data_IF_715919412622
#
_entry.id   IF_715919412622
#
_cell.length_a   1.000
_cell.length_b   1.000
_cell.length_c   1.000
_cell.angle_alpha   90.00
_cell.angle_beta   90.00
_cell.angle_gamma   90.00
#
_symmetry.space_group_name_H-M   'P 1'
#
loop_
_entity.id
_entity.type
_entity.pdbx_description
1 polymer ?
#
# COMPACT_ATOMS: atom_id res chain seq x y z
N UNK A 1 26.36 -25.67 -74.35
CA UNK A 1 25.17 -24.08 -74.27
C UNK A 1 24.60 -24.24 -73.14
N UNK A 2 25.07 -23.42 -71.89
CA UNK A 2 24.83 -21.69 -71.92
C UNK A 2 23.71 -21.65 -72.14
N UNK A 3 23.25 -20.86 -71.32
CA UNK A 3 23.53 -19.54 -70.69
C UNK A 3 22.59 -19.53 -69.01
N UNK A 4 23.45 -18.93 -68.72
CA UNK A 4 22.77 -18.08 -67.10
C UNK A 4 21.62 -16.78 -67.43
N UNK A 5 20.76 -17.25 -66.47
CA UNK A 5 19.98 -16.04 -65.76
C UNK A 5 19.91 -15.57 -64.37
N UNK A 6 20.90 -15.31 -63.49
CA UNK A 6 20.86 -14.54 -61.89
C UNK A 6 19.32 -13.70 -61.99
N UNK A 7 18.56 -13.75 -61.30
CA UNK A 7 17.50 -12.77 -60.96
C UNK A 7 18.23 -12.67 -59.10
N UNK A 8 18.60 -12.38 -58.53
CA UNK A 8 18.86 -11.53 -57.15
C UNK A 8 17.54 -10.77 -57.23
N UNK A 9 16.63 -12.07 -56.35
CA UNK A 9 15.46 -10.58 -56.08
C UNK A 9 16.21 -10.12 -53.99
N UNK A 10 16.20 -9.16 -54.54
CA UNK A 10 17.09 -7.77 -52.83
C UNK A 10 16.07 -8.43 -52.01
N UNK A 11 16.63 -9.42 -50.72
CA UNK A 11 15.87 -9.00 -49.56
C UNK A 11 15.33 -7.76 -48.66
N UNK A 12 14.94 -7.25 -49.06
CA UNK A 12 14.23 -6.06 -48.53
C UNK A 12 14.42 -6.05 -47.01
N UNK A 13 15.64 -5.46 -46.78
CA UNK A 13 16.08 -5.49 -45.56
C UNK A 13 14.50 -5.18 -44.29
N UNK A 14 13.83 -6.08 -43.53
CA UNK A 14 13.16 -5.69 -42.28
C UNK A 14 13.22 -4.42 -41.63
N UNK A 15 13.38 -3.16 -41.39
CA UNK A 15 12.94 -2.19 -40.84
C UNK A 15 12.94 -2.59 -39.43
N UNK A 16 13.87 -1.97 -38.36
CA UNK A 16 13.75 -2.88 -37.23
C UNK A 16 12.18 -2.04 -36.58
N UNK A 17 12.20 -3.04 -35.55
CA UNK A 17 11.18 -2.66 -34.79
C UNK A 17 10.97 -0.99 -33.74
N UNK A 18 10.79 0.04 -34.17
CA UNK A 18 10.72 1.21 -33.60
C UNK A 18 10.83 1.10 -31.94
N UNK A 19 11.55 1.31 -31.22
CA UNK A 19 11.78 1.12 -29.73
C UNK A 19 11.29 2.55 -28.94
N UNK A 20 10.28 2.72 -28.65
CA UNK A 20 9.68 3.75 -28.06
C UNK A 20 10.04 4.21 -26.88
N UNK A 21 11.40 2.72 -25.98
CA UNK A 21 12.12 3.18 -25.07
C UNK A 21 12.64 4.22 -25.22
N UNK A 22 13.67 4.13 -26.59
CA UNK A 22 15.10 5.10 -27.27
C UNK A 22 14.10 6.43 -27.25
N UNK A 23 13.26 6.92 -27.72
CA UNK A 23 12.28 7.83 -27.56
C UNK A 23 12.19 8.38 -26.37
N UNK A 24 11.44 7.09 -25.26
CA UNK A 24 11.51 8.40 -24.16
C UNK A 24 12.64 8.35 -23.06
N UNK A 25 13.91 7.56 -23.28
CA UNK A 25 15.24 7.78 -22.93
C UNK A 25 15.49 9.16 -23.72
N UNK A 26 15.24 9.56 -24.54
CA UNK A 26 15.59 10.55 -25.84
C UNK A 26 15.19 11.84 -25.06
N UNK A 27 13.51 11.75 -24.60
CA UNK A 27 12.37 12.65 -23.69
C UNK A 27 13.21 13.31 -21.94
N UNK A 28 13.42 12.35 -21.61
CA UNK A 28 14.28 11.92 -20.70
C UNK A 28 15.57 12.64 -20.57
N UNK A 29 16.28 13.23 -21.77
CA UNK A 29 17.78 13.79 -21.82
C UNK A 29 17.30 15.47 -22.28
N UNK A 30 16.12 14.83 -23.00
CA UNK A 30 16.46 16.50 -23.79
C UNK A 30 14.64 17.25 -23.36
N UNK A 31 14.20 17.05 -22.23
CA UNK A 31 13.25 17.26 -21.59
C UNK A 31 12.99 18.80 -21.53
N UNK A 32 14.14 19.91 -21.68
CA UNK A 32 14.24 21.15 -21.15
C UNK A 32 14.13 21.84 -23.01
N UNK A 33 14.18 20.84 -23.96
CA UNK A 33 14.05 21.42 -25.51
C UNK A 33 12.33 21.32 -25.44
N UNK A 34 12.09 22.19 -26.76
CA UNK A 34 11.22 22.69 -27.35
C UNK A 34 11.06 20.85 -28.01
N UNK A 35 10.00 19.95 -27.44
CA UNK A 35 9.74 18.82 -28.23
C UNK A 35 8.25 18.99 -28.89
N UNK A 36 8.57 18.39 -30.23
CA UNK A 36 6.96 18.01 -30.85
C UNK A 36 6.43 16.66 -30.99
N UNK A 37 5.18 16.37 -30.84
CA UNK A 37 4.86 14.85 -31.40
C UNK A 37 5.58 14.50 -32.57
N UNK A 38 5.35 15.69 -33.71
CA UNK A 38 5.94 15.04 -35.05
C UNK A 38 7.71 15.29 -35.19
N UNK A 39 8.30 15.78 -34.29
CA UNK A 39 9.67 15.36 -34.13
C UNK A 39 9.97 14.07 -33.51
N UNK A 40 9.27 13.68 -32.39
CA UNK A 40 9.26 12.34 -32.03
C UNK A 40 9.07 11.00 -32.78
N UNK A 41 7.64 11.44 -33.51
CA UNK A 41 7.25 10.36 -34.32
C UNK A 41 8.23 10.56 -35.46
N UNK A 42 8.72 11.75 -36.16
CA UNK A 42 9.80 11.55 -36.91
C UNK A 42 10.95 10.47 -36.36
N UNK A 43 11.51 10.53 -35.36
CA UNK A 43 12.38 10.20 -34.66
C UNK A 43 12.30 8.23 -35.05
N UNK A 44 10.94 8.18 -34.70
CA UNK A 44 10.61 6.79 -34.05
C UNK A 44 10.24 5.91 -36.03
N UNK A 45 10.24 7.20 -36.98
CA UNK A 45 10.20 6.39 -38.07
C UNK A 45 8.83 6.33 -38.23
N UNK A 46 7.71 7.28 -37.88
CA UNK A 46 6.56 6.56 -37.63
C UNK A 46 5.28 7.95 -38.14
N UNK A 47 4.20 7.65 -38.76
CA UNK A 47 3.31 9.03 -38.54
C UNK A 47 3.07 9.68 -36.90
N UNK A 48 2.64 10.77 -36.97
CA UNK A 48 2.09 11.10 -35.62
C UNK A 48 1.45 10.82 -35.47
N UNK A 49 0.30 10.50 -35.87
CA UNK A 49 -1.16 9.92 -35.57
C UNK A 49 -0.92 8.46 -34.88
N UNK A 50 0.13 7.52 -35.48
CA UNK A 50 0.52 6.61 -35.33
C UNK A 50 0.98 6.56 -33.66
N UNK A 51 2.51 7.49 -33.35
CA UNK A 51 3.12 7.75 -32.38
C UNK A 51 2.25 7.82 -31.62
N UNK A 52 1.02 8.78 -31.59
CA UNK A 52 0.30 8.96 -30.30
C UNK A 52 -0.18 8.29 -29.90
N UNK A 53 -0.97 7.33 -30.83
CA UNK A 53 -2.06 6.23 -30.77
C UNK A 53 -0.78 5.38 -29.54
N UNK A 54 0.31 4.84 -30.44
CA UNK A 54 0.92 4.04 -30.05
C UNK A 54 1.64 4.07 -28.42
N UNK A 55 1.96 5.11 -28.23
CA UNK A 55 2.86 6.22 -27.13
C UNK A 55 2.07 5.79 -25.75
N UNK A 56 0.74 6.13 -26.00
CA UNK A 56 -0.86 6.24 -25.18
C UNK A 56 -0.74 5.08 -24.79
N UNK A 57 -0.53 4.10 -25.88
CA UNK A 57 -0.80 2.65 -25.13
C UNK A 57 0.10 1.24 -24.85
N UNK A 58 1.51 2.31 -25.14
CA UNK A 58 2.59 2.12 -24.28
C UNK A 58 2.78 2.35 -23.07
N UNK A 59 2.86 3.61 -23.16
CA UNK A 59 3.22 4.42 -21.48
C UNK A 59 1.99 5.33 -20.68
N UNK A 60 0.68 4.42 -20.86
CA UNK A 60 -0.90 5.09 -20.43
C UNK A 60 -1.12 6.78 -20.09
N UNK A 61 0.06 7.26 -21.20
CA UNK A 61 0.14 8.96 -21.30
C UNK A 61 0.52 9.38 -22.62
N UNK A 62 -0.05 10.21 -23.25
CA UNK A 62 0.27 11.39 -24.01
C UNK A 62 1.82 11.44 -24.08
N UNK A 63 2.50 11.88 -24.71
CA UNK A 63 4.51 12.14 -24.85
C UNK A 63 4.33 13.68 -24.11
N UNK A 64 3.23 14.13 -24.97
CA UNK A 64 3.41 15.42 -24.39
C UNK A 64 3.14 15.41 -23.00
N UNK A 65 2.11 14.86 -22.50
CA UNK A 65 1.74 14.94 -20.83
C UNK A 65 3.10 14.43 -20.25
N UNK A 66 3.42 13.02 -20.67
CA UNK A 66 4.97 12.68 -20.07
C UNK A 66 6.13 13.83 -20.16
N UNK A 67 6.49 14.37 -21.37
CA UNK A 67 7.26 15.33 -21.33
C UNK A 67 7.09 16.58 -19.87
N UNK A 68 5.54 17.16 -19.98
CA UNK A 68 5.25 18.12 -18.77
C UNK A 68 5.00 17.54 -17.64
N UNK A 69 5.35 16.22 -17.19
CA UNK A 69 5.61 15.64 -15.69
C UNK A 69 7.25 15.35 -15.43
N UNK A 70 7.90 15.24 -16.71
CA UNK A 70 9.18 15.21 -16.47
C UNK A 70 9.38 16.69 -16.10
N UNK A 71 9.36 17.61 -16.67
CA UNK A 71 9.85 19.29 -16.35
C UNK A 71 9.39 19.73 -14.73
N UNK A 72 7.99 19.17 -14.65
CA UNK A 72 7.44 19.40 -13.34
C UNK A 72 8.15 18.72 -12.25
N UNK A 73 8.56 17.60 -12.25
CA UNK A 73 9.26 16.80 -11.44
C UNK A 73 10.77 17.60 -11.26
N UNK A 74 11.26 17.70 -12.32
CA UNK A 74 12.83 18.60 -12.06
C UNK A 74 12.67 19.66 -11.28
N UNK A 75 11.41 20.45 -11.81
CA UNK A 75 11.38 22.21 -11.76
C UNK A 75 11.15 21.79 -9.69
N UNK A 76 10.66 20.69 -9.30
CA UNK A 76 10.32 20.77 -7.91
C UNK A 76 11.32 20.24 -7.44
N UNK A 77 12.38 19.52 -7.90
CA UNK A 77 13.76 19.43 -7.36
C UNK A 77 14.67 20.79 -7.18
N UNK A 78 14.16 21.40 -8.31
CA UNK A 78 15.37 23.08 -8.71
C UNK A 78 14.67 23.76 -7.76
N UNK A 79 13.06 23.98 -7.23
CA UNK A 79 12.97 24.91 -6.34
C UNK A 79 13.18 24.41 -4.41
N UNK A 80 13.72 23.41 -3.98
CA UNK A 80 13.53 22.66 -3.46
C UNK A 80 15.34 22.59 -3.25
N UNK A 81 16.05 21.72 -3.58
CA UNK A 81 17.53 22.00 -4.32
C UNK A 81 18.73 22.81 -4.41
N UNK A 82 18.22 23.97 -5.09
CA UNK A 82 18.76 25.78 -5.38
C UNK A 82 18.35 26.44 -5.14
N UNK A 83 18.89 27.77 -5.31
CA UNK A 83 18.23 29.01 -4.71
C UNK A 83 18.51 29.49 -6.27
N UNK A 84 17.97 29.29 -7.09
CA UNK A 84 17.28 29.52 -8.72
C UNK A 84 15.95 30.33 -8.37
N UNK A 85 16.10 31.84 -9.17
CA UNK A 85 15.24 32.27 -9.33
C UNK A 85 13.82 31.70 -10.41
N UNK A 86 12.38 31.54 -9.66
CA UNK A 86 11.68 31.50 -10.94
C UNK A 86 11.59 31.35 -11.90
N UNK A 87 12.21 32.51 -12.86
CA UNK A 87 12.17 32.47 -14.20
C UNK A 87 13.28 31.51 -14.83
N UNK A 88 14.59 31.38 -13.98
CA UNK A 88 15.79 30.46 -14.29
C UNK A 88 15.33 29.15 -14.28
N UNK A 89 14.33 28.99 -13.08
CA UNK A 89 13.76 27.52 -13.24
C UNK A 89 12.83 26.71 -14.30
N UNK A 90 11.74 27.68 -14.45
CA UNK A 90 11.37 27.45 -16.17
C UNK A 90 11.90 27.64 -16.79
N UNK A 91 13.32 28.80 -17.32
CA UNK A 91 13.80 28.07 -18.23
C UNK A 91 14.50 26.72 -18.40
N UNK A 92 14.93 26.24 -17.32
CA UNK A 92 16.21 25.26 -17.25
C UNK A 92 15.08 24.19 -17.36
N UNK A 93 13.87 24.36 -17.35
CA UNK A 93 12.61 23.27 -17.46
C UNK A 93 11.49 23.04 -18.74
N UNK A 94 12.26 24.10 -19.56
CA UNK A 94 11.71 23.86 -21.32
C UNK A 94 10.66 24.57 -21.19
N UNK A 95 10.44 25.97 -20.11
CA UNK A 95 9.35 27.27 -20.18
C UNK A 95 9.41 28.11 -20.87
N UNK A 96 9.54 29.05 -21.69
CA UNK A 96 10.26 29.88 -22.03
C UNK A 96 9.59 31.25 -21.46
N UNK A 97 8.27 31.16 -20.62
CA UNK A 97 7.27 32.16 -19.52
C UNK A 97 7.06 31.48 -18.11
N UNK A 98 8.07 32.54 -17.38
CA UNK A 98 7.57 32.20 -15.68
C UNK A 98 6.32 32.23 -15.12
N UNK A 99 5.16 33.09 -15.69
CA UNK A 99 3.63 32.87 -15.01
C UNK A 99 3.24 31.94 -15.78
N UNK A 100 3.52 31.63 -17.16
CA UNK A 100 2.41 30.05 -18.06
C UNK A 100 3.20 29.17 -16.76
N UNK A 101 4.25 29.10 -16.68
CA UNK A 101 5.20 27.65 -15.86
C UNK A 101 4.61 27.42 -14.39
N UNK A 102 4.12 28.88 -13.57
CA UNK A 102 3.51 29.47 -12.36
C UNK A 102 1.96 28.38 -12.51
N UNK A 103 1.53 28.96 -13.23
CA UNK A 103 0.08 28.45 -13.84
C UNK A 103 -0.06 27.01 -14.33
N UNK A 104 0.86 26.57 -14.72
CA UNK A 104 1.27 25.01 -14.89
C UNK A 104 1.75 24.25 -13.76
N UNK A 105 2.47 24.65 -13.02
CA UNK A 105 2.86 23.90 -11.87
C UNK A 105 2.17 24.04 -10.95
N UNK A 106 1.04 25.14 -10.64
CA UNK A 106 -0.06 25.06 -9.97
C UNK A 106 -1.22 24.10 -10.15
N UNK A 107 -1.58 24.04 -11.34
CA UNK A 107 -2.44 23.08 -12.06
C UNK A 107 -2.27 21.47 -11.72
N UNK A 108 -0.80 21.13 -12.10
CA UNK A 108 -0.07 20.12 -11.64
C UNK A 108 0.04 19.22 -10.31
N UNK A 109 0.89 20.49 -9.53
CA UNK A 109 1.11 20.40 -8.14
C UNK A 109 -0.25 20.38 -7.33
N UNK A 110 -1.13 21.57 -7.63
CA UNK A 110 -2.46 21.84 -6.68
C UNK A 110 -1.74 23.26 -5.67
N UNK A 111 -0.40 23.73 -5.29
CA UNK A 111 0.05 24.44 -5.07
C UNK A 111 0.98 25.65 -6.05
N UNK A 112 1.20 26.84 -5.75
CA UNK A 112 1.97 27.36 -6.52
C UNK A 112 3.40 27.33 -6.35
N UNK A 113 4.48 27.34 -7.06
CA UNK A 113 5.60 27.55 -6.81
C UNK A 113 6.41 27.90 -5.92
N UNK A 114 5.76 29.00 -5.11
CA UNK A 114 6.46 29.62 -3.77
C UNK A 114 6.06 29.14 -2.33
N UNK A 115 5.04 28.27 -2.43
CA UNK A 115 4.17 27.92 -2.07
C UNK A 115 4.70 26.37 -1.33
N UNK A 116 4.95 25.77 -2.67
CA UNK A 116 5.36 24.66 -2.74
C UNK A 116 7.01 24.70 -1.96
N UNK A 117 7.69 25.59 -1.95
CA UNK A 117 9.21 25.65 -1.35
C UNK A 117 9.02 25.57 0.06
N UNK A 118 8.03 26.68 0.62
CA UNK A 118 7.83 26.46 2.08
C UNK A 118 7.04 25.15 2.52
N UNK A 119 6.13 24.63 2.09
CA UNK A 119 5.41 22.98 2.01
C UNK A 119 5.17 22.34 1.38
N UNK A 120 6.62 21.28 0.64
CA UNK A 120 6.82 20.62 -0.58
C UNK A 120 5.46 19.62 -0.03
N UNK A 121 4.59 19.49 -0.57
CA UNK A 121 3.22 18.41 -0.49
C UNK A 121 4.04 17.54 -1.93
N UNK A 122 4.49 16.39 -1.67
CA UNK A 122 4.79 14.96 -2.31
C UNK A 122 3.55 14.33 -2.28
N UNK A 123 3.16 13.87 -3.42
CA UNK A 123 2.14 13.08 -3.91
C UNK A 123 2.65 11.40 -3.82
N UNK A 124 2.27 11.10 -2.90
CA UNK A 124 2.74 9.94 -2.93
C UNK A 124 1.89 9.19 -2.88
N UNK A 125 1.82 7.61 -4.18
CA UNK A 125 0.98 6.65 -4.40
C UNK A 125 1.35 5.67 -3.23
N UNK A 126 0.10 4.59 -2.86
CA UNK A 126 0.57 3.79 -2.29
C UNK A 126 -0.04 2.58 -3.24
N UNK A 127 1.04 1.35 -3.47
CA UNK A 127 0.61 0.05 -3.81
C UNK A 127 -0.35 -0.72 -3.65
N UNK A 128 -0.22 -0.42 -1.94
CA UNK A 128 -0.78 -1.82 -0.89
C UNK A 128 -1.85 -1.07 0.21
N UNK A 129 -2.68 -1.93 0.80
CA UNK A 129 -3.12 -1.23 1.86
C UNK A 129 -2.76 -0.99 2.93
N UNK A 130 -1.58 -2.13 3.04
CA UNK A 130 -0.39 -1.95 4.48
C UNK A 130 0.71 -0.55 4.00
N UNK A 131 0.67 -0.06 3.00
CA UNK A 131 1.41 1.20 2.67
C UNK A 131 1.11 1.91 2.74
N UNK A 132 -0.73 2.56 3.06
CA UNK A 132 -1.82 3.28 3.49
C UNK A 132 -1.47 3.71 4.88
N UNK A 133 -1.55 2.35 5.66
CA UNK A 133 -1.23 2.55 7.24
C UNK A 133 0.19 3.65 7.67
N UNK A 134 1.25 3.00 6.35
CA UNK A 134 2.63 3.64 6.85
C UNK A 134 2.67 4.61 6.86
N UNK A 135 2.05 5.48 5.73
CA UNK A 135 1.64 6.72 4.91
C UNK A 135 1.18 7.65 5.96
N UNK A 136 0.15 7.00 6.30
CA UNK A 136 -1.07 7.95 7.80
C UNK A 136 0.06 8.19 8.46
N UNK A 137 0.28 6.80 9.07
CA UNK A 137 1.17 6.95 10.63
C UNK A 137 2.87 8.40 9.96
N UNK A 138 3.00 8.85 8.84
CA UNK A 138 3.89 9.47 8.73
C UNK A 138 3.14 10.84 8.50
N UNK A 139 1.95 11.23 8.55
CA UNK A 139 1.17 11.90 8.20
C UNK A 139 0.60 12.73 6.73
N UNK A 140 1.21 11.22 6.21
CA UNK A 140 0.68 11.46 4.52
C UNK A 140 -0.53 10.73 4.01
N UNK A 141 -1.18 11.76 3.39
CA UNK A 141 -2.79 10.63 2.56
C UNK A 141 -2.23 10.64 1.31
N UNK A 142 -2.13 9.12 1.26
CA UNK A 142 -1.57 8.91 -0.45
C UNK A 142 -2.71 9.59 -1.57
N UNK A 143 -1.97 9.82 -2.65
CA UNK A 143 -2.86 10.58 -3.68
C UNK A 143 -3.82 9.60 -4.07
N UNK A 144 -3.39 8.26 -4.81
CA UNK A 144 -3.58 7.09 -5.19
C UNK A 144 -3.50 5.92 -4.35
N UNK A 145 -4.31 5.21 -3.76
CA UNK A 145 -4.21 4.13 -2.84
C UNK A 145 -5.33 2.83 -3.56
N UNK A 146 -4.78 1.37 -3.33
CA UNK A 146 -5.92 0.37 -3.68
C UNK A 146 -7.00 0.66 -2.36
N UNK A 147 -8.25 1.26 -2.83
CA UNK A 147 -9.53 1.39 -1.72
C UNK A 147 -10.55 0.86 -1.75
N UNK A 148 -10.89 -0.09 -1.05
CA UNK A 148 -11.96 -0.83 -1.63
C UNK A 148 -13.25 -0.88 0.26
N UNK A 149 -14.09 -1.01 -0.36
CA UNK A 149 -15.68 -0.97 1.34
C UNK A 149 -15.46 -2.21 1.85
N UNK A 150 -15.48 -3.23 1.03
CA UNK A 150 -15.43 -4.73 1.39
C UNK A 150 -13.62 -4.94 2.01
N UNK A 151 -12.68 -5.00 1.11
CA UNK A 151 -11.36 -5.36 1.76
C UNK A 151 -10.46 -4.32 2.70
N UNK A 152 -10.77 -2.99 2.49
CA UNK A 152 -10.00 -2.17 3.01
C UNK A 152 -10.94 -0.61 3.90
N UNK A 153 -12.27 -1.39 4.56
CA UNK A 153 -13.23 -0.63 5.41
C UNK A 153 -12.80 0.21 6.20
N UNK A 154 -11.82 0.32 6.87
CA UNK A 154 -11.25 1.39 8.09
C UNK A 154 -11.01 3.05 6.85
N UNK A 155 -10.16 2.13 5.72
CA UNK A 155 -9.42 3.54 5.22
C UNK A 155 -10.44 3.75 4.10
N UNK A 156 -11.37 3.13 3.89
CA UNK A 156 -12.66 3.40 2.78
C UNK A 156 -13.33 4.47 3.52
N UNK A 157 -13.86 4.15 4.95
CA UNK A 157 -14.86 5.01 5.36
C UNK A 157 -14.47 6.61 6.41
N UNK A 158 -12.60 6.26 6.19
CA UNK A 158 -12.23 7.75 6.34
C UNK A 158 -11.29 8.58 5.42
N UNK A 159 -11.14 7.80 4.62
CA UNK A 159 -10.41 8.78 3.84
C UNK A 159 -10.85 8.72 2.34
N UNK A 160 -11.54 7.92 1.89
CA UNK A 160 -12.71 7.85 0.56
C UNK A 160 -12.79 9.36 0.32
N UNK A 161 -12.90 10.33 0.53
CA UNK A 161 -13.01 11.43 -0.16
C UNK A 161 -11.62 12.75 0.01
N UNK A 162 -10.53 11.74 0.72
CA UNK A 162 -8.95 12.73 1.09
C UNK A 162 -8.24 12.03 -0.13
N UNK A 163 -8.71 10.44 -0.26
CA UNK A 163 -7.75 10.17 -1.32
C UNK A 163 -8.22 10.45 -2.65
N UNK A 164 -7.59 10.62 -3.92
CA UNK A 164 -8.00 11.40 -4.94
C UNK A 164 -8.46 10.05 -5.94
N UNK A 165 -7.46 9.35 -5.70
CA UNK A 165 -7.44 8.25 -7.20
C UNK A 165 -7.26 6.80 -5.96
N UNK A 166 -8.79 5.84 -6.24
CA UNK A 166 -9.10 4.79 -5.78
C UNK A 166 -8.37 3.57 -6.31
N UNK A 167 -7.61 3.04 -5.98
CA UNK A 167 -7.17 1.75 -7.14
C UNK A 167 -7.73 0.82 -6.46
N UNK A 168 -7.81 -0.08 -7.11
CA UNK A 168 -8.60 -1.45 -7.11
C UNK A 168 -7.67 -2.95 -6.57
N UNK A 169 -8.05 -3.47 -5.33
CA UNK A 169 -7.38 -4.07 -4.54
C UNK A 169 -6.92 -5.62 -5.42
N UNK A 170 -5.60 -6.17 -5.54
CA UNK A 170 -5.18 -7.10 -5.63
C UNK A 170 -5.16 -7.12 -7.81
N UNK A 171 -5.45 -6.24 -8.94
CA UNK A 171 -5.65 -5.87 -9.68
C UNK A 171 -4.76 -4.81 -10.51
N UNK A 172 -3.46 -4.40 -9.42
CA UNK A 172 -2.73 -3.64 -10.11
C UNK A 172 -2.25 -3.50 -11.70
N UNK A 173 -2.15 -4.85 -12.26
CA UNK A 173 -1.89 -5.30 -13.34
C UNK A 173 -2.89 -4.58 -14.75
N UNK A 174 -3.88 -4.15 -14.60
CA UNK A 174 -4.79 -4.08 -15.34
C UNK A 174 -4.06 -2.52 -15.49
N UNK A 175 -4.43 -2.40 -17.35
CA UNK A 175 -4.06 -1.32 -18.21
C UNK A 175 -4.76 0.01 -17.42
N UNK A 176 -6.33 -0.34 -17.04
CA UNK A 176 -6.69 0.51 -16.40
C UNK A 176 -6.58 1.33 -14.87
N UNK A 177 -5.92 0.58 -13.92
CA UNK A 177 -5.48 0.71 -12.78
C UNK A 177 -3.77 1.36 -13.18
N UNK A 178 -3.53 1.03 -14.38
CA UNK A 178 -1.90 1.96 -14.66
C UNK A 178 -2.39 3.56 -15.23
N UNK A 179 -3.33 3.96 -15.93
CA UNK A 179 -4.06 4.72 -16.26
C UNK A 179 -4.29 5.39 -15.02
N UNK A 180 -4.85 5.21 -14.30
CA UNK A 180 -5.30 5.93 -13.14
C UNK A 180 -3.87 6.59 -11.92
N UNK A 181 -2.95 5.62 -12.28
CA UNK A 181 -1.77 5.56 -10.79
C UNK A 181 -1.23 6.95 -12.16
N UNK A 182 -0.82 7.02 -13.45
CA UNK A 182 -0.18 7.74 -14.01
C UNK A 182 -1.00 9.09 -13.86
N UNK A 183 -1.83 8.92 -14.10
CA UNK A 183 -3.55 10.47 -14.04
C UNK A 183 -3.10 11.00 -12.79
N UNK A 184 -2.88 10.05 -11.46
CA UNK A 184 -2.24 10.70 -10.91
C UNK A 184 -1.20 11.53 -10.34
N UNK A 185 -0.50 11.84 -11.26
CA UNK A 185 1.09 12.27 -11.20
C UNK A 185 1.73 12.11 -9.76
N UNK A 186 1.92 10.97 -9.59
CA UNK A 186 3.06 10.69 -8.37
C UNK A 186 4.09 11.41 -8.10
N UNK A 187 4.44 11.74 -7.38
CA UNK A 187 5.78 12.49 -6.84
C UNK A 187 7.01 11.10 -6.32
N UNK A 188 6.36 10.32 -5.88
CA UNK A 188 6.93 9.28 -5.37
C UNK A 188 5.99 7.72 -5.27
N UNK A 189 6.30 6.44 -5.30
CA UNK A 189 5.54 5.16 -5.44
C UNK A 189 6.11 4.84 -4.35
N UNK A 190 5.29 3.70 -3.27
CA UNK A 190 5.64 2.94 -2.55
C UNK A 190 4.38 1.65 -2.53
N UNK A 191 5.68 0.77 -2.85
CA UNK A 191 4.98 -0.67 -2.99
C UNK A 191 5.90 -1.95 -2.40
N UNK A 192 5.61 -2.91 -2.20
CA UNK A 192 6.26 -4.37 -1.39
C UNK A 192 6.74 -5.01 -1.97
N UNK A 193 7.78 -5.89 -2.08
CA UNK A 193 9.02 -6.77 -2.39
C UNK A 193 8.14 -7.55 -3.68
N UNK A 194 6.90 -8.47 -3.07
CA UNK A 194 6.36 -9.22 -3.51
C UNK A 194 6.21 -9.17 -5.11
N UNK A 195 5.99 -7.92 -5.16
CA UNK A 195 5.61 -7.39 -7.09
C UNK A 195 6.76 -7.82 -7.82
N UNK A 196 5.81 -8.23 -8.69
CA UNK A 196 6.69 -8.71 -9.86
C UNK A 196 7.74 -7.80 -11.28
N UNK A 197 9.14 -8.29 -10.97
CA UNK A 197 10.13 -7.31 -11.71
C UNK A 197 9.50 -6.46 -12.84
N UNK A 198 9.03 -7.11 -13.65
CA UNK A 198 8.01 -5.94 -14.48
C UNK A 198 6.86 -5.15 -14.15
N UNK A 199 6.37 -5.63 -12.91
CA UNK A 199 5.73 -3.84 -12.06
C UNK A 199 6.25 -3.26 -11.55
N UNK A 200 7.82 -3.73 -11.22
CA UNK A 200 8.61 -2.62 -10.10
C UNK A 200 9.37 -1.86 -11.13
N UNK A 201 9.26 -2.42 -12.61
CA UNK A 201 10.33 -1.79 -13.51
C UNK A 201 9.40 -0.54 -14.00
N UNK A 202 8.04 -1.02 -14.18
CA UNK A 202 6.91 -0.11 -14.90
C UNK A 202 6.76 0.83 -13.73
N UNK A 203 6.61 1.00 -12.68
CA UNK A 203 6.16 2.04 -11.51
C UNK A 203 7.24 2.51 -11.25
N UNK A 204 8.53 1.79 -11.43
CA UNK A 204 9.45 2.94 -11.43
C UNK A 204 10.45 4.16 -12.55
N UNK A 205 9.10 3.40 -13.93
CA UNK A 205 9.41 4.30 -14.34
C UNK A 205 8.17 5.21 -14.63
N UNK A 206 7.40 5.46 -13.91
CA UNK A 206 6.72 6.43 -13.08
C UNK A 206 6.99 7.66 -12.38
N UNK A 207 7.44 7.37 -11.49
CA UNK A 207 7.98 8.08 -10.27
C UNK A 207 9.04 7.37 -9.88
N UNK A 208 9.88 7.84 -8.84
CA UNK A 208 10.96 6.89 -7.94
C UNK A 208 10.23 6.26 -7.11
N UNK A 209 10.16 5.11 -7.15
CA UNK A 209 9.91 4.24 -5.96
C UNK A 209 10.60 3.47 -5.01
N UNK A 210 10.13 2.84 -3.93
CA UNK A 210 10.40 2.39 -3.07
C UNK A 210 9.87 1.08 -2.96
N UNK A 211 10.64 -0.15 -2.91
CA UNK A 211 9.92 -1.45 -2.72
C UNK A 211 10.32 -2.42 -1.45
N UNK A 212 9.18 -1.99 -0.09
CA UNK A 212 9.86 -2.31 0.95
C UNK A 212 9.61 -3.94 0.71
N UNK A 213 10.82 -4.86 1.66
CA UNK A 213 10.46 -5.84 1.77
C UNK A 213 9.60 -6.48 3.44
N UNK A 214 9.03 -7.50 2.64
CA UNK A 214 8.11 -7.98 3.50
C UNK A 214 8.82 -8.87 4.65
N UNK A 215 9.59 -9.91 4.17
CA UNK A 215 10.32 -10.93 4.85
C UNK A 215 11.28 -10.72 6.21
N UNK A 216 10.94 -10.97 7.46
CA UNK A 216 11.91 -10.83 8.38
C UNK A 216 11.79 -8.95 8.96
N UNK A 217 11.45 -8.05 8.57
CA UNK A 217 11.35 -6.44 9.30
C UNK A 217 9.85 -6.95 9.56
N UNK A 218 9.68 -6.11 11.03
CA UNK A 218 8.88 -5.33 11.57
C UNK A 218 8.09 -4.14 10.67
N UNK A 219 6.93 -4.00 11.66
CA UNK A 219 6.19 -2.50 10.87
C UNK A 219 7.45 -1.48 11.12
N UNK A 220 7.83 -1.28 12.13
CA UNK A 220 8.43 -0.37 12.85
C UNK A 220 9.67 0.29 11.77
N UNK A 221 10.50 -1.14 11.66
CA UNK A 221 11.43 -1.05 10.49
C UNK A 221 10.99 -0.62 8.90
N UNK A 222 9.96 -0.99 8.25
CA UNK A 222 9.14 -0.70 7.22
C UNK A 222 8.79 0.83 7.73
N UNK A 223 7.72 1.42 8.49
CA UNK A 223 7.87 2.87 8.72
C UNK A 223 8.82 3.70 8.51
N UNK A 224 9.89 3.58 9.28
CA UNK A 224 11.41 4.08 9.60
C UNK A 224 12.17 4.26 7.55
N UNK A 225 11.84 3.04 7.17
CA UNK A 225 12.92 2.89 5.57
C UNK A 225 11.56 4.23 4.44
N UNK A 226 10.40 3.65 4.68
CA UNK A 226 9.31 4.38 4.12
C UNK A 226 9.71 5.91 4.49
N UNK A 227 9.64 6.76 5.66
CA UNK A 227 9.71 7.88 6.07
C UNK A 227 11.44 8.34 6.10
N UNK A 228 12.35 7.40 5.93
CA UNK A 228 13.49 8.23 4.90
C UNK A 228 13.19 8.57 3.78
N UNK A 229 12.65 7.51 2.63
CA UNK A 229 12.42 7.54 1.13
C UNK A 229 11.29 9.03 0.74
N UNK A 230 10.41 9.35 2.01
CA UNK A 230 9.63 10.10 1.71
C UNK A 230 9.98 11.27 2.56
N UNK A 231 11.46 11.73 3.39
CA UNK A 231 11.50 12.72 3.99
C UNK A 231 10.57 13.23 5.47
N UNK A 232 10.31 12.01 6.05
CA UNK A 232 9.30 12.01 7.25
C UNK A 232 9.87 10.99 8.39
N UNK A 233 11.18 11.34 8.43
CA UNK A 233 12.27 10.44 9.97
C UNK A 233 11.69 11.09 11.17
N UNK A 234 11.54 12.40 11.42
CA UNK A 234 10.96 13.14 12.61
C UNK A 234 9.27 12.39 12.79
N UNK A 235 9.11 12.01 12.45
CA UNK A 235 7.21 11.99 11.97
C UNK A 235 7.58 10.04 12.69
N UNK A 236 8.14 9.30 11.88
CA UNK A 236 8.38 8.09 12.41
C UNK A 236 8.93 7.54 13.45
N UNK A 237 10.01 8.30 14.38
CA UNK A 237 10.09 8.15 15.10
C UNK A 237 9.56 8.71 16.09
N UNK A 238 8.21 10.10 16.17
CA UNK A 238 7.90 9.71 17.63
C UNK A 238 6.22 8.99 16.99
N UNK A 239 5.91 8.76 16.21
CA UNK A 239 4.88 7.51 15.92
C UNK A 239 5.38 6.24 16.66
N UNK A 240 6.75 5.97 16.61
CA UNK A 240 7.06 4.41 17.41
C UNK A 240 7.01 4.78 18.48
N UNK A 241 8.16 6.06 19.10
CA UNK A 241 7.52 6.44 20.37
C UNK A 241 6.58 6.67 21.28
N UNK A 242 5.63 6.85 20.38
CA UNK A 242 4.00 6.79 21.05
C UNK A 242 3.61 5.35 21.24
N UNK A 243 3.32 4.51 20.28
CA UNK A 243 3.52 3.64 20.37
C UNK A 243 4.12 2.78 21.54
N UNK A 244 5.38 2.79 21.48
CA UNK A 244 5.88 1.97 22.54
C UNK A 244 5.49 2.72 24.24
N UNK A 245 5.38 3.87 24.29
CA UNK A 245 4.61 4.26 25.26
C UNK A 245 3.14 4.06 25.46
N UNK A 246 2.40 3.32 24.72
CA UNK A 246 1.16 2.93 24.49
C UNK A 246 1.05 1.55 24.97
N UNK A 247 2.58 0.91 24.70
CA UNK A 247 2.61 -0.38 24.73
C UNK A 247 2.69 -0.85 25.86
N UNK A 248 4.03 -0.22 26.72
CA UNK A 248 3.90 -0.29 28.06
C UNK A 248 2.79 -0.03 29.25
N UNK A 249 1.67 0.96 28.92
CA UNK A 249 0.65 0.74 29.45
C UNK A 249 -0.22 -0.22 29.32
N UNK A 250 -0.58 -0.72 28.30
CA UNK A 250 -1.62 -1.60 27.66
C UNK A 250 -0.74 -2.94 28.24
N UNK A 251 0.44 -3.26 28.24
CA UNK A 251 0.93 -4.81 28.97
C UNK A 251 0.79 -4.51 31.17
N UNK A 252 0.91 -3.64 31.05
CA UNK A 252 0.19 -3.31 32.49
C UNK A 252 -0.98 -3.57 33.11
N UNK A 253 -1.69 -2.70 32.04
CA UNK A 253 -3.09 -3.28 32.16
C UNK A 253 -3.64 -4.27 31.96
N UNK A 254 -3.46 -5.34 31.05
CA UNK A 254 -3.75 -6.37 30.97
C UNK A 254 -2.92 -7.56 31.36
N UNK A 255 -2.09 -7.24 32.23
CA UNK A 255 -1.02 -8.03 32.95
C UNK A 255 -2.06 -8.35 34.17
N UNK A 256 -2.86 -7.68 34.53
CA UNK A 256 -3.98 -7.34 36.14
C UNK A 256 -5.03 -8.57 35.80
N UNK A 257 -5.25 -8.48 34.44
CA UNK A 257 -6.66 -9.32 33.85
C UNK A 257 -6.30 -10.73 33.34
N UNK A 258 -5.53 -10.61 32.54
CA UNK A 258 -4.95 -11.84 32.08
C UNK A 258 -4.28 -12.99 32.82
N UNK A 259 -3.13 -12.54 33.73
CA UNK A 259 -2.02 -13.12 34.12
C UNK A 259 -1.20 -14.20 33.56
N UNK A 260 -1.07 -15.55 33.67
CA UNK A 260 -0.43 -15.97 32.99
C UNK A 260 -1.33 -17.06 31.69
N UNK A 261 -2.20 -16.19 31.41
CA UNK A 261 -3.55 -17.28 30.64
C UNK A 261 -2.87 -17.61 29.11
N UNK A 262 -2.76 -18.45 27.94
CA UNK A 262 -2.22 -18.72 27.19
C UNK A 262 -3.17 -18.45 25.96
N UNK A 263 -2.39 -18.04 25.00
CA UNK A 263 -3.54 -17.79 23.57
C UNK A 263 -3.51 -18.87 22.32
N UNK A 264 -4.61 -18.80 21.81
CA UNK A 264 -4.40 -19.36 20.26
C UNK A 264 -5.60 -18.40 19.35
N UNK A 265 -4.93 -18.38 18.40
CA UNK A 265 -5.30 -17.50 16.88
C UNK A 265 -6.30 -18.59 16.49
N UNK A 266 -7.19 -18.53 16.15
CA UNK A 266 -7.97 -19.41 14.98
C UNK A 266 -8.48 -18.45 14.20
N UNK A 267 -8.36 -19.56 13.04
CA UNK A 267 -9.41 -18.74 11.58
C UNK A 267 -10.86 -19.46 11.05
N UNK A 268 -11.32 -19.17 10.67
CA UNK A 268 -12.48 -20.09 9.73
C UNK A 268 -12.50 -19.73 8.33
N UNK A 269 -11.88 -20.66 7.64
CA UNK A 269 -12.15 -20.15 6.08
C UNK A 269 -12.87 -21.68 5.66
N UNK A 270 -13.24 -21.37 4.56
CA UNK A 270 -14.60 -22.05 3.90
C UNK A 270 -15.44 -23.05 4.90
N UNK A 271 -14.83 -24.38 5.08
CA UNK A 271 -15.47 -25.50 5.89
C UNK A 271 -14.40 -25.70 6.94
N UNK A 272 -13.70 -25.14 7.24
CA UNK A 272 -12.66 -25.68 8.37
C UNK A 272 -12.16 -24.70 9.49
N UNK A 273 -11.71 -24.68 10.56
CA UNK A 273 -10.97 -24.47 11.72
C UNK A 273 -9.31 -24.68 11.48
N UNK A 274 -9.16 -23.32 11.70
CA UNK A 274 -7.28 -23.36 11.35
C UNK A 274 -6.60 -22.79 12.31
N UNK A 275 -5.37 -23.35 12.76
CA UNK A 275 -4.29 -22.26 13.44
C UNK A 275 -4.42 -21.23 12.25
N UNK A 276 -3.62 -19.83 13.02
CA UNK A 276 -3.66 -18.96 12.43
C UNK A 276 -2.82 -17.99 13.21
N UNK A 277 -1.52 -17.63 12.38
CA UNK A 277 -0.68 -16.28 12.82
C UNK A 277 0.44 -15.74 11.75
N UNK A 278 -0.17 -14.61 11.32
CA UNK A 278 0.78 -13.65 10.20
C UNK A 278 1.58 -13.03 11.13
N UNK A 279 2.55 -12.47 10.27
CA UNK A 279 3.32 -11.58 10.44
C UNK A 279 2.71 -10.35 11.65
N UNK A 280 1.59 -9.83 11.60
CA UNK A 280 1.13 -8.67 12.08
C UNK A 280 0.96 -8.87 13.81
N UNK A 281 -0.26 -10.51 13.59
CA UNK A 281 -0.37 -11.07 14.91
C UNK A 281 0.73 -11.15 15.05
N UNK A 282 2.20 -11.96 14.62
CA UNK A 282 3.04 -12.75 15.98
C UNK A 282 3.89 -11.01 16.23
N UNK A 283 3.58 -9.84 15.35
CA UNK A 283 4.61 -8.72 15.75
C UNK A 283 4.11 -8.11 17.28
N UNK A 284 2.65 -7.97 17.01
CA UNK A 284 1.21 -7.28 18.54
C UNK A 284 1.38 -8.70 19.68
N UNK A 285 0.33 -9.35 19.23
CA UNK A 285 0.51 -10.21 20.16
C UNK A 285 1.73 -11.01 21.51
N UNK A 286 2.63 -11.87 20.28
CA UNK A 286 4.08 -12.35 20.69
C UNK A 286 4.72 -11.95 21.17
N UNK A 287 5.58 -10.72 20.30
CA UNK A 287 6.06 -9.72 20.70
C UNK A 287 6.32 -8.94 20.60
N UNK A 288 5.23 -7.51 20.61
CA UNK A 288 5.45 -6.48 21.56
C UNK A 288 3.91 -6.92 22.87
N UNK A 289 2.87 -7.49 22.59
CA UNK A 289 2.40 -7.78 24.10
C UNK A 289 2.93 -8.68 24.81
N UNK A 290 4.00 -9.61 24.70
CA UNK A 290 3.99 -10.41 25.23
C UNK A 290 3.03 -11.74 26.01
N UNK A 291 1.96 -12.06 25.28
CA UNK A 291 1.10 -12.87 25.12
C UNK A 291 1.77 -14.01 25.13
N UNK A 292 1.20 -15.20 26.16
CA UNK A 292 1.85 -16.67 26.28
C UNK A 292 1.16 -17.52 24.65
N UNK A 293 1.83 -18.20 23.76
CA UNK A 293 1.29 -19.12 23.10
C UNK A 293 0.91 -20.21 23.63
N UNK A 294 -0.09 -20.58 23.22
CA UNK A 294 -0.37 -22.13 23.15
C UNK A 294 0.59 -23.21 22.31
N UNK A 295 0.56 -22.88 21.46
CA UNK A 295 1.19 -23.00 20.02
C UNK A 295 3.18 -22.83 19.84
N UNK A 296 3.68 -23.76 18.92
CA UNK A 296 5.26 -22.89 18.54
C UNK A 296 4.82 -21.74 18.02
N UNK A 297 5.38 -20.91 18.47
CA UNK A 297 5.82 -19.22 17.76
C UNK A 297 6.07 -19.67 16.55
N UNK A 298 5.89 -19.99 15.41
CA UNK A 298 5.94 -19.69 14.39
C UNK A 298 5.39 -19.01 13.50
N UNK A 299 4.96 -18.61 12.39
CA UNK A 299 3.74 -18.13 11.15
C UNK A 299 3.02 -19.46 10.85
N UNK A 300 2.33 -19.51 11.23
CA UNK A 300 0.90 -20.59 10.87
C UNK A 300 -0.14 -19.73 9.70
N UNK A 301 0.01 -20.47 8.14
CA UNK A 301 -1.19 -20.14 7.87
C UNK A 301 -2.01 -21.16 7.36
N UNK A 302 -3.21 -21.11 8.09
CA UNK A 302 -4.21 -22.05 7.74
C UNK A 302 -3.89 -23.60 8.13
N UNK A 303 -3.18 -23.42 9.32
CA UNK A 303 -3.02 -25.04 9.31
C UNK A 303 -3.82 -25.74 9.83
N UNK A 304 -5.03 -26.71 9.23
CA UNK A 304 -5.96 -27.76 9.84
C UNK A 304 -6.35 -27.77 11.36
N UNK A 305 -6.95 -27.52 12.33
CA UNK A 305 -7.12 -28.17 13.50
C UNK A 305 -8.35 -28.71 13.69
N UNK A 306 -8.34 -30.11 14.15
CA UNK A 306 -9.71 -30.50 14.61
C UNK A 306 -9.79 -30.11 16.31
N UNK A 307 -11.37 -30.30 16.87
CA UNK A 307 -11.33 -29.97 18.37
C UNK A 307 -10.66 -30.66 18.98
N UNK A 308 -10.43 -32.02 18.83
CA UNK A 308 -9.52 -32.88 19.84
C UNK A 308 -8.08 -32.36 20.13
N UNK A 309 -7.29 -32.19 18.90
CA UNK A 309 -6.40 -31.07 18.78
C UNK A 309 -6.06 -29.99 19.14
N UNK A 310 -7.31 -29.50 19.20
CA UNK A 310 -7.48 -27.79 20.50
C UNK A 310 -8.09 -28.11 21.46
N UNK A 311 -8.51 -28.94 22.15
CA UNK A 311 -8.08 -29.72 22.97
C UNK A 311 -7.27 -29.88 24.29
N UNK A 312 -6.18 -30.47 23.15
CA UNK A 312 -4.77 -30.89 23.74
C UNK A 312 -3.94 -29.98 23.99
N UNK A 313 -4.14 -28.63 23.24
CA UNK A 313 -3.74 -27.41 23.31
C UNK A 313 -4.15 -26.25 24.69
N UNK A 314 -5.10 -26.95 25.15
CA UNK A 314 -5.45 -26.34 26.59
C UNK A 314 -5.33 -24.97 27.25
N UNK A 315 -5.56 -24.38 25.70
CA UNK A 315 -5.20 -22.79 25.33
C UNK A 315 -6.98 -22.18 26.75
N UNK A 316 -6.13 -20.82 27.18
CA UNK A 316 -7.35 -20.44 28.73
C UNK A 316 -7.98 -19.32 27.00
N UNK A 317 -7.48 -19.23 25.98
CA UNK A 317 -8.05 -17.96 25.80
C UNK A 317 -8.55 -17.89 24.10
N UNK A 318 -9.27 -17.56 23.38
CA UNK A 318 -9.06 -18.18 21.48
C UNK A 318 -9.67 -16.29 21.23
N UNK A 319 -8.44 -16.13 19.37
CA UNK A 319 -8.82 -14.92 19.46
C UNK A 319 -8.93 -15.53 18.05
N UNK A 320 -10.60 -15.61 17.44
CA UNK A 320 -11.22 -15.90 16.19
C UNK A 320 -11.63 -14.76 15.38
N UNK A 321 -10.91 -15.07 14.24
CA UNK A 321 -11.04 -14.60 12.73
C UNK A 321 -11.96 -15.40 12.08
N UNK A 322 -13.16 -14.82 11.48
CA UNK A 322 -14.50 -15.45 10.44
C UNK A 322 -14.25 -14.60 9.37
N UNK A 323 -13.57 -15.25 8.39
CA UNK A 323 -13.69 -14.47 7.10
C UNK A 323 -14.88 -14.47 6.66
N UNK A 324 -15.21 -13.28 5.61
CA UNK A 324 -16.53 -13.05 5.79
C UNK A 324 -17.23 -13.43 4.23
N UNK A 325 -16.83 -14.30 3.48
CA UNK A 325 -17.75 -15.68 2.87
C UNK A 325 -18.48 -16.04 3.45
N UNK A 326 -19.66 -16.24 2.51
CA UNK A 326 -21.20 -16.82 3.14
C UNK A 326 -20.60 -18.37 3.74
N UNK A 327 -19.76 -19.06 3.28
CA UNK A 327 -19.13 -20.56 3.58
C UNK A 327 -18.65 -20.59 5.20
N UNK A 328 -17.74 -19.43 5.51
CA UNK A 328 -16.90 -19.29 6.33
C UNK A 328 -17.78 -19.09 7.53
N UNK A 329 -18.91 -18.02 7.24
CA UNK A 329 -19.55 -17.60 8.36
C UNK A 329 -20.74 -18.78 8.78
N UNK A 330 -21.22 -19.88 7.98
CA UNK A 330 -22.19 -20.73 7.84
C UNK A 330 -21.67 -21.60 8.85
N UNK A 331 -20.30 -22.25 8.69
CA UNK A 331 -19.66 -23.13 9.46
C UNK A 331 -19.49 -22.43 10.99
N UNK A 332 -19.08 -21.28 11.22
CA UNK A 332 -18.72 -20.51 12.41
C UNK A 332 -20.30 -20.69 12.93
N UNK A 333 -21.36 -20.59 12.43
CA UNK A 333 -22.70 -20.56 13.21
C UNK A 333 -22.79 -22.08 13.55
N UNK A 334 -22.64 -23.04 12.58
CA UNK A 334 -22.44 -24.31 13.08
C UNK A 334 -21.89 -24.77 13.94
N UNK A 335 -20.33 -24.48 14.39
CA UNK A 335 -19.61 -24.70 15.03
C UNK A 335 -20.01 -24.22 16.64
N UNK A 336 -20.40 -23.18 16.46
CA UNK A 336 -20.97 -22.26 17.86
C UNK A 336 -22.29 -23.78 18.58
N UNK A 337 -22.68 -24.37 17.84
CA UNK A 337 -23.44 -25.52 17.97
C UNK A 337 -22.55 -26.65 18.60
N UNK A 338 -21.67 -27.09 17.84
CA UNK A 338 -21.12 -28.23 18.35
C UNK A 338 -20.67 -28.48 19.74
N UNK A 339 -20.75 -29.89 20.26
CA UNK A 339 -20.92 -30.63 21.20
C UNK A 339 -19.27 -30.11 22.00
N UNK A 340 -18.57 -30.65 21.17
CA UNK A 340 -16.83 -30.65 21.34
C UNK A 340 -16.55 -29.12 21.55
N UNK A 341 -16.38 -28.46 20.46
CA UNK A 341 -16.23 -27.07 20.40
C UNK A 341 -16.98 -25.95 21.96
N UNK A 342 -18.27 -26.44 22.52
CA UNK A 342 -18.88 -25.94 23.49
C UNK A 342 -17.88 -26.33 25.07
N UNK A 343 -17.43 -27.51 24.37
CA UNK A 343 -16.16 -28.57 25.84
C UNK A 343 -15.34 -27.64 26.27
N UNK A 344 -14.50 -27.22 25.12
CA UNK A 344 -13.10 -26.19 25.40
C UNK A 344 -13.10 -25.55 26.57
N UNK A 345 -12.01 -25.51 27.17
CA UNK A 345 -11.88 -24.49 27.78
C UNK A 345 -11.92 -23.15 28.19
N UNK A 346 -11.43 -23.07 27.33
CA UNK A 346 -11.76 -21.15 26.82
C UNK A 346 -12.91 -20.97 26.47
N UNK A 347 -13.77 -21.58 25.56
CA UNK A 347 -15.32 -21.35 25.44
C UNK A 347 -16.43 -21.83 26.47
N UNK A 348 -15.84 -22.72 27.58
CA UNK A 348 -16.74 -23.12 28.93
C UNK A 348 -16.60 -21.37 29.50
N UNK A 349 -15.19 -21.27 29.28
CA UNK A 349 -14.88 -19.59 30.03
C UNK A 349 -15.67 -18.10 29.44
N UNK A 350 -16.03 -18.80 28.05
CA UNK A 350 -16.47 -16.95 28.01
C UNK A 350 -15.19 -16.07 27.16
N UNK A 351 -13.92 -17.12 27.49
CA UNK A 351 -13.04 -16.23 26.42
C UNK A 351 -12.66 -16.61 25.16
N UNK A 352 -13.75 -16.66 24.52
CA UNK A 352 -13.66 -16.49 23.11
C UNK A 352 -13.94 -14.96 22.62
N UNK A 353 -13.32 -14.38 21.40
CA UNK A 353 -13.36 -13.02 21.17
C UNK A 353 -12.95 -13.05 19.55
N UNK A 354 -13.56 -12.97 19.15
CA UNK A 354 -14.34 -13.40 17.53
C UNK A 354 -13.85 -11.50 17.17
N UNK A 355 -13.03 -11.20 16.38
CA UNK A 355 -12.40 -10.34 15.83
C UNK A 355 -12.31 -9.92 14.32
N UNK A 356 -12.64 -8.72 13.66
CA UNK A 356 -12.95 -8.53 12.12
C UNK A 356 -11.18 -9.14 11.75
N UNK A 357 -11.51 -9.00 10.12
CA UNK A 357 -10.07 -9.40 9.45
C UNK A 357 -9.29 -7.83 9.51
N UNK A 358 -10.35 -6.53 9.59
CA UNK A 358 -9.13 -5.56 9.36
C UNK A 358 -9.19 -4.84 10.78
N UNK A 359 -8.30 -4.68 11.50
CA UNK A 359 -6.98 -4.67 11.44
C UNK A 359 -5.97 -6.10 10.93
N UNK A 360 -6.88 -7.01 11.34
CA UNK A 360 -6.08 -8.43 11.84
C UNK A 360 -5.29 -8.86 10.79
N UNK A 361 -5.29 -8.77 9.56
CA UNK A 361 -4.54 -9.20 8.50
C UNK A 361 -4.00 -8.00 7.70
N UNK A 362 -3.47 -6.99 8.24
CA UNK A 362 -2.99 -6.02 7.80
C UNK A 362 -1.74 -5.59 8.82
N UNK A 363 -0.29 -5.50 7.64
CA UNK A 363 1.07 -5.65 8.56
C UNK A 363 1.28 -4.05 8.22
N UNK A 364 0.99 -2.98 9.65
CA UNK A 364 1.45 -1.74 9.25
C UNK A 364 1.23 -1.30 10.23
N UNK A 365 1.82 0.31 10.08
CA UNK A 365 2.04 0.48 11.47
C UNK A 365 0.81 1.66 12.49
N UNK A 366 -0.41 1.71 11.30
CA UNK A 366 -1.81 2.09 11.88
C UNK A 366 -2.45 1.15 12.33
N UNK A 367 -2.34 -0.14 11.90
CA UNK A 367 -2.88 -1.48 12.08
C UNK A 367 -2.46 -2.47 13.49
N UNK A 368 -0.87 -1.74 13.69
CA UNK A 368 -0.31 -2.34 14.58
C UNK A 368 -1.18 -1.56 15.38
N UNK A 369 -1.27 -0.55 16.03
CA UNK A 369 -1.85 0.85 17.05
C UNK A 369 -3.31 0.01 17.07
N UNK A 370 -4.16 -0.14 16.51
CA UNK A 370 -5.60 -0.51 16.34
C UNK A 370 -5.46 -1.80 17.05
N UNK A 371 -4.58 -2.77 16.44
CA UNK A 371 -4.75 -4.06 17.00
C UNK A 371 -4.69 -4.18 18.21
N UNK A 372 -3.71 -3.07 19.11
CA UNK A 372 -3.16 -3.17 20.72
C UNK A 372 -4.32 -2.53 21.34
N UNK A 373 -4.84 -1.53 20.63
CA UNK A 373 -6.80 -1.14 20.96
C UNK A 373 -8.03 -1.63 21.47
N UNK A 374 -7.80 -2.52 20.20
CA UNK A 374 -8.40 -3.97 20.14
C UNK A 374 -8.41 -4.99 21.41
N UNK A 375 -7.02 -5.47 21.16
CA UNK A 375 -7.12 -6.09 22.96
C UNK A 375 -7.11 -5.56 23.80
N UNK A 376 -6.59 -4.36 24.11
CA UNK A 376 -6.62 -3.69 25.45
C UNK A 376 -8.30 -3.61 25.72
N UNK A 377 -9.13 -3.21 24.64
CA UNK A 377 -10.62 -3.12 24.56
C UNK A 377 -11.24 -4.68 25.26
N UNK A 378 -10.92 -5.78 24.54
CA UNK A 378 -11.39 -7.16 24.53
C UNK A 378 -10.73 -7.34 26.07
N UNK A 379 -9.50 -7.32 26.20
CA UNK A 379 -9.22 -7.58 27.77
C UNK A 379 -9.67 -7.00 28.82
N UNK A 380 -9.72 -5.61 29.09
CA UNK A 380 -10.19 -4.93 29.93
C UNK A 380 -11.07 -3.77 30.05
N UNK A 381 -11.81 -3.90 29.36
CA UNK A 381 -13.21 -2.86 28.46
C UNK A 381 -12.54 -1.74 28.64
N UNK A 382 -11.32 -1.32 28.44
CA UNK A 382 -10.98 -0.29 28.29
C UNK A 382 -10.57 0.18 26.77
N UNK A 383 -11.67 1.30 26.75
CA UNK A 383 -11.64 2.20 25.65
C UNK A 383 -10.78 3.30 25.18
N UNK A 384 -9.42 3.48 24.57
CA UNK A 384 -7.98 4.51 24.97
C UNK A 384 -8.84 5.05 23.76
N UNK A 385 -9.74 5.02 22.64
CA UNK A 385 -10.04 5.89 21.76
C UNK A 385 -11.46 6.43 21.57
N UNK A 386 -12.32 6.22 23.26
CA UNK A 386 -13.43 6.26 23.47
C UNK A 386 -14.04 7.95 22.64
N UNK A 387 -13.06 9.08 22.39
CA UNK A 387 -13.81 10.05 21.14
C UNK A 387 -13.41 9.95 20.25
N UNK A 388 -13.31 9.08 19.38
CA UNK A 388 -12.14 9.10 18.04
C UNK A 388 -13.08 7.98 17.60
N UNK A 389 -13.43 6.88 17.83
CA UNK A 389 -14.15 5.81 16.82
C UNK A 389 -15.60 5.41 17.00
N UNK A 390 -15.97 6.10 15.92
CA UNK A 390 -17.40 5.24 15.23
C UNK A 390 -17.42 4.52 14.54
N UNK A 391 -16.53 3.57 14.61
CA UNK A 391 -16.49 2.78 13.67
C UNK A 391 -17.04 1.02 13.96
N UNK A 392 -17.21 1.14 15.23
CA UNK A 392 -18.37 -0.07 16.37
C UNK A 392 -19.11 0.46 16.25
N UNK A 393 -20.67 0.64 15.80
CA UNK A 393 -21.94 1.34 16.52
C UNK A 393 -21.90 0.89 17.88
N UNK A 394 -22.16 1.88 18.60
CA UNK A 394 -22.58 1.59 20.38
C UNK A 394 -23.08 0.31 20.30
N UNK A 395 -21.66 -0.04 21.16
CA UNK A 395 -21.84 -1.50 21.44
C UNK A 395 -21.95 -0.84 22.98
N UNK A 396 -23.50 -0.65 23.20
CA UNK A 396 -24.03 -1.19 24.66
C UNK A 396 -23.97 -2.74 24.42
N UNK A 397 -23.37 -3.53 25.73
CA UNK A 397 -23.56 -4.53 25.82
C UNK A 397 -25.15 -5.16 25.79
N UNK A 398 -25.33 -5.79 24.81
CA UNK A 398 -26.80 -6.58 24.72
C UNK A 398 -26.41 -7.85 25.40
N UNK A 399 -27.02 -8.34 26.71
CA UNK A 399 -26.71 -9.46 27.44
C UNK A 399 -27.65 -10.07 26.86
N UNK A 400 -27.34 -11.76 26.34
CA UNK A 400 -27.87 -12.48 26.96
C UNK A 400 -27.33 -14.16 26.95
#
# INVERSE_FOLDING_TARGET
MHWERNHSKTEKARQPKTDLFEIRVFMEQHFNEQLSVEQLAAMANISPKYFVDLFTKTYGQSAMDFLTDLRINRAKRYLIETEYRLREIAQRVGYSDEFYFSRKFKKEVGVSPSAFVKHPRKRIAACSPSIIGQLLALNIIPVAAPLDSKWTPYYYNVYQTKIKVHMSYGDAQSLEESDKLIKSRPDAIVGFGYLQEEEKQRLSSIAPSLFVEVSGTGWREQLYQIAVFVEREKQATAWIEGYEQKLELARKQMQQTIGEDTFVVLRVYGQGLHLYCNHAIQGVLYRDLKLSSAYAEESLYNQLITLEQLNELDADRFILLVCPEAESRAYWLSLQHDKSWRFLKAVQKGNVYVVPSDPWCESSAVAANRMLDEMLLLLTGHCPNMDMDKMHGDSEAHPL
#
